data_IF_954672662932
#
_entry.id   IF_954672662932
#
_cell.length_a   1.000
_cell.length_b   1.000
_cell.length_c   1.000
_cell.angle_alpha   90.00
_cell.angle_beta   90.00
_cell.angle_gamma   90.00
#
_symmetry.space_group_name_H-M   'P 1'
#
loop_
_entity.id
_entity.type
_entity.pdbx_description
1 polymer ?
#
# COMPACT_ATOMS: atom_id res chain seq x y z
N UNK A 1 43.90 -29.72 7.42
CA UNK A 1 44.43 -30.84 6.16
C UNK A 1 43.75 -32.40 6.81
N UNK A 2 43.20 -33.25 6.35
CA UNK A 2 43.07 -34.45 6.99
C UNK A 2 41.60 -34.95 6.50
N UNK A 3 41.31 -35.78 5.41
CA UNK A 3 40.26 -36.39 4.31
C UNK A 3 39.64 -37.38 5.24
N UNK A 4 38.23 -37.10 5.48
CA UNK A 4 37.36 -38.44 5.45
C UNK A 4 36.10 -38.07 4.21
N UNK A 5 36.18 -38.98 3.30
CA UNK A 5 35.64 -40.26 2.97
C UNK A 5 34.44 -40.09 2.57
N UNK A 6 33.52 -40.38 1.79
CA UNK A 6 32.53 -40.96 0.87
C UNK A 6 31.76 -42.16 1.47
N UNK A 7 30.84 -42.12 1.64
CA UNK A 7 30.01 -43.42 2.33
C UNK A 7 28.59 -42.83 1.31
N UNK A 8 28.45 -44.10 -0.22
CA UNK A 8 27.98 -44.43 -1.08
C UNK A 8 27.39 -45.90 -0.52
N UNK A 9 26.05 -45.92 0.00
CA UNK A 9 25.62 -47.39 -0.34
C UNK A 9 23.95 -47.40 -0.44
N UNK A 10 23.21 -47.85 -1.23
CA UNK A 10 23.12 -49.21 -2.08
C UNK A 10 21.89 -48.85 -1.43
N UNK A 11 20.25 -49.08 -2.03
CA UNK A 11 20.12 -49.45 -2.58
C UNK A 11 19.63 -51.09 -2.78
N UNK A 12 18.05 -51.28 -1.91
CA UNK A 12 17.10 -52.57 -1.80
C UNK A 12 16.12 -51.92 -0.83
N UNK A 13 15.04 -52.78 -0.86
CA UNK A 13 13.81 -53.47 -1.87
C UNK A 13 12.69 -53.22 -1.33
N UNK A 14 11.83 -53.74 -2.07
CA UNK A 14 10.12 -54.30 -1.80
C UNK A 14 9.11 -52.79 -2.58
N UNK A 15 8.78 -53.31 -3.54
CA UNK A 15 7.32 -53.81 -3.88
C UNK A 15 6.77 -52.92 -2.93
N UNK A 16 5.11 -52.37 -3.27
CA UNK A 16 4.65 -52.05 -2.75
C UNK A 16 3.71 -51.94 -4.21
N UNK A 17 2.91 -52.93 -4.31
CA UNK A 17 1.73 -52.55 -5.61
C UNK A 17 0.19 -51.82 -5.11
N UNK A 18 -0.50 -51.25 -5.43
CA UNK A 18 -1.67 -50.89 -5.17
C UNK A 18 -2.72 -52.10 -5.62
N UNK A 19 -3.62 -52.24 -4.75
CA UNK A 19 -4.69 -53.26 -5.45
C UNK A 19 -5.65 -52.65 -6.28
N UNK A 20 -5.55 -53.62 -7.39
CA UNK A 20 -7.07 -52.97 -8.10
C UNK A 20 -8.14 -53.28 -7.42
N UNK A 21 -8.76 -52.38 -6.96
CA UNK A 21 -10.12 -52.54 -6.36
C UNK A 21 -11.55 -52.71 -7.67
N UNK A 22 -11.52 -53.64 -8.52
CA UNK A 22 -12.15 -54.30 -8.89
C UNK A 22 -13.70 -53.63 -8.63
N UNK A 23 -14.74 -53.07 -8.87
CA UNK A 23 -15.98 -52.68 -8.88
C UNK A 23 -16.61 -52.74 -9.99
N UNK A 24 -17.31 -54.02 -9.32
CA UNK A 24 -18.08 -54.69 -10.47
C UNK A 24 -19.63 -53.69 -10.17
N UNK A 25 -19.84 -53.40 -11.67
CA UNK A 25 -21.34 -52.55 -11.84
C UNK A 25 -22.57 -53.17 -11.58
N UNK A 26 -23.32 -52.52 -10.34
CA UNK A 26 -24.91 -53.14 -9.97
C UNK A 26 -26.01 -52.70 -11.15
N UNK A 27 -26.61 -53.53 -11.81
CA UNK A 27 -27.56 -52.88 -12.95
C UNK A 27 -29.00 -52.84 -12.13
N UNK A 28 -29.51 -52.09 -11.52
CA UNK A 28 -31.12 -51.20 -11.41
C UNK A 28 -30.97 -50.45 -10.40
N UNK A 29 -30.95 -49.58 -10.98
CA UNK A 29 -32.34 -48.72 -10.07
C UNK A 29 -32.56 -47.44 -11.38
N UNK A 30 -33.85 -47.81 -11.85
CA UNK A 30 -34.26 -46.58 -12.98
C UNK A 30 -35.33 -46.00 -12.01
N UNK A 31 -34.71 -45.09 -11.08
CA UNK A 31 -35.68 -44.06 -10.70
C UNK A 31 -35.52 -42.69 -11.01
N UNK A 32 -36.49 -42.52 -12.19
CA UNK A 32 -36.71 -41.18 -13.13
C UNK A 32 -36.55 -40.35 -12.44
N UNK A 33 -35.46 -39.38 -11.97
CA UNK A 33 -35.37 -37.82 -11.52
C UNK A 33 -35.62 -36.84 -12.65
N UNK A 34 -36.84 -36.26 -12.43
CA UNK A 34 -36.78 -35.52 -13.38
C UNK A 34 -35.69 -34.84 -13.34
N UNK A 35 -35.18 -34.41 -14.93
CA UNK A 35 -34.23 -33.05 -14.78
C UNK A 35 -34.70 -31.86 -14.85
N UNK A 36 -34.45 -31.09 -13.89
CA UNK A 36 -34.48 -29.80 -13.15
C UNK A 36 -34.00 -28.92 -14.94
N UNK A 37 -35.53 -28.65 -15.32
CA UNK A 37 -34.84 -27.75 -16.97
C UNK A 37 -34.00 -26.86 -16.38
N UNK A 38 -32.77 -27.16 -17.10
CA UNK A 38 -32.06 -25.34 -17.05
C UNK A 38 -32.27 -24.78 -17.99
N UNK A 39 -33.25 -24.12 -17.50
CA UNK A 39 -33.78 -22.92 -18.00
C UNK A 39 -33.13 -21.80 -17.38
N UNK A 40 -32.82 -21.14 -18.52
CA UNK A 40 -32.07 -19.60 -18.68
C UNK A 40 -31.31 -19.13 -17.78
N UNK A 41 -29.65 -19.45 -17.55
CA UNK A 41 -28.56 -19.30 -17.16
C UNK A 41 -27.67 -18.36 -18.27
N UNK A 42 -28.23 -17.85 -19.60
CA UNK A 42 -28.58 -17.27 -20.70
C UNK A 42 -27.70 -15.80 -20.85
N UNK A 43 -28.08 -14.90 -19.35
CA UNK A 43 -27.61 -13.57 -19.54
C UNK A 43 -27.09 -12.96 -18.51
N UNK A 44 -26.43 -13.71 -17.70
CA UNK A 44 -26.13 -13.35 -16.17
C UNK A 44 -24.05 -12.97 -16.78
N UNK A 45 -23.82 -13.53 -17.63
CA UNK A 45 -22.18 -13.36 -17.89
C UNK A 45 -22.11 -12.11 -18.52
N UNK A 46 -22.87 -10.93 -18.52
CA UNK A 46 -22.82 -9.68 -18.61
C UNK A 46 -22.20 -8.68 -17.61
N UNK A 47 -22.25 -9.10 -16.46
CA UNK A 47 -22.43 -8.33 -15.33
C UNK A 47 -20.65 -8.33 -14.61
N UNK A 48 -19.87 -8.21 -15.38
CA UNK A 48 -18.65 -7.79 -15.23
C UNK A 48 -18.54 -5.93 -15.83
N UNK A 49 -17.26 -5.49 -15.45
CA UNK A 49 -16.34 -4.58 -16.08
C UNK A 49 -15.45 -4.38 -16.74
N UNK A 50 -15.34 -3.90 -17.75
CA UNK A 50 -14.23 -3.89 -18.60
C UNK A 50 -12.83 -3.46 -17.63
N UNK A 51 -11.89 -3.85 -17.63
CA UNK A 51 -10.42 -3.86 -16.94
C UNK A 51 -10.30 -2.64 -17.51
N UNK A 52 -10.48 -2.00 -18.11
CA UNK A 52 -9.55 -0.44 -18.81
C UNK A 52 -10.72 0.46 -17.93
N UNK A 53 -12.01 0.05 -17.72
CA UNK A 53 -13.22 1.36 -17.41
C UNK A 53 -12.21 1.06 -15.89
N UNK A 54 -11.79 -0.26 -15.16
CA UNK A 54 -12.04 -0.13 -13.64
C UNK A 54 -10.45 0.58 -13.27
N UNK A 55 -9.08 0.25 -14.46
CA UNK A 55 -8.05 0.99 -14.15
C UNK A 55 -8.36 2.79 -14.35
N UNK A 56 -9.44 3.42 -14.97
CA UNK A 56 -9.30 4.45 -15.32
C UNK A 56 -9.84 5.09 -13.75
N UNK A 57 -10.61 4.69 -13.13
CA UNK A 57 -11.31 4.80 -11.95
C UNK A 57 -10.39 4.44 -10.69
N UNK A 58 -10.46 3.48 -10.42
CA UNK A 58 -9.48 2.95 -9.53
C UNK A 58 -7.96 2.60 -9.67
N UNK A 59 -7.10 2.86 -8.73
CA UNK A 59 -5.60 2.50 -8.52
C UNK A 59 -5.55 1.23 -7.66
N UNK A 60 -4.96 0.47 -8.79
CA UNK A 60 -4.99 -1.08 -8.09
C UNK A 60 -3.91 -1.30 -6.35
N UNK A 61 -3.95 -1.43 -5.35
CA UNK A 61 -2.74 -2.12 -4.78
C UNK A 61 -2.00 -3.24 -5.05
N UNK A 62 -0.88 -3.55 -4.77
CA UNK A 62 0.33 -4.41 -5.36
C UNK A 62 -0.58 -5.96 -5.09
N UNK A 63 -1.32 -6.20 -4.08
CA UNK A 63 -2.19 -7.21 -4.42
C UNK A 63 -2.89 -7.68 -5.15
N UNK A 64 -4.01 -6.30 -5.61
CA UNK A 64 -4.69 -7.16 -6.52
C UNK A 64 -4.41 -6.74 -8.09
N UNK A 65 -3.79 -6.02 -7.93
CA UNK A 65 -2.77 -5.94 -9.54
C UNK A 65 -2.02 -7.12 -10.06
N UNK A 66 -1.55 -7.64 -8.47
CA UNK A 66 -0.41 -9.13 -8.88
C UNK A 66 -1.90 -10.26 -9.32
N UNK A 67 -2.96 -10.45 -7.92
CA UNK A 67 -3.57 -11.26 -8.37
C UNK A 67 -4.39 -11.49 -9.97
N UNK A 68 -4.95 -10.05 -10.33
CA UNK A 68 -5.73 -10.12 -11.45
C UNK A 68 -4.43 -10.71 -12.70
N UNK A 69 -3.33 -10.19 -12.94
CA UNK A 69 -2.37 -10.86 -13.66
C UNK A 69 -1.92 -12.32 -13.72
N UNK A 70 -2.19 -12.76 -12.65
CA UNK A 70 -2.18 -14.19 -12.47
C UNK A 70 -3.38 -14.59 -12.86
N UNK A 71 -4.55 -14.55 -12.51
CA UNK A 71 -5.66 -15.05 -13.30
C UNK A 71 -5.88 -14.50 -14.84
N UNK A 72 -5.52 -13.64 -15.58
CA UNK A 72 -5.07 -13.15 -16.63
C UNK A 72 -4.46 -14.40 -17.38
N UNK A 73 -3.08 -14.32 -16.53
CA UNK A 73 -2.33 -15.21 -17.74
C UNK A 73 -2.59 -16.80 -17.32
N UNK A 74 -3.09 -17.15 -16.39
CA UNK A 74 -3.61 -18.60 -16.14
C UNK A 74 -4.94 -18.64 -17.26
N UNK A 75 -6.33 -17.95 -17.16
CA UNK A 75 -7.34 -18.05 -18.55
C UNK A 75 -6.50 -17.74 -19.74
N UNK A 76 -5.24 -16.94 -19.93
CA UNK A 76 -4.60 -17.26 -21.81
C UNK A 76 -4.13 -18.45 -21.85
N UNK A 77 -3.14 -19.02 -20.85
CA UNK A 77 -2.30 -20.20 -20.86
C UNK A 77 -3.48 -21.42 -21.39
N UNK A 78 -4.71 -21.45 -20.52
CA UNK A 78 -6.08 -22.16 -21.10
C UNK A 78 -7.17 -21.93 -22.13
N UNK A 79 -6.83 -20.94 -23.25
CA UNK A 79 -7.07 -20.43 -23.88
C UNK A 79 -5.85 -21.27 -25.15
N UNK A 80 -4.66 -20.70 -24.68
CA UNK A 80 -3.31 -21.46 -25.87
C UNK A 80 -3.65 -23.08 -26.15
N UNK A 81 -3.90 -23.78 -24.49
CA UNK A 81 -3.82 -24.83 -24.66
C UNK A 81 -5.05 -25.69 -24.93
N UNK A 82 -6.19 -24.97 -25.44
CA UNK A 82 -7.62 -25.22 -26.00
C UNK A 82 -7.62 -24.82 -27.60
N UNK A 83 -6.73 -24.24 -28.23
CA UNK A 83 -6.27 -23.63 -29.38
C UNK A 83 -7.08 -22.85 -30.07
N UNK A 84 -8.07 -22.27 -29.12
CA UNK A 84 -9.58 -21.77 -28.71
C UNK A 84 -9.51 -20.12 -28.80
N UNK A 85 -8.08 -19.21 -29.01
CA UNK A 85 -7.52 -18.39 -28.44
C UNK A 85 -8.33 -17.00 -29.63
N UNK A 86 -8.74 -15.65 -28.82
CA UNK A 86 -9.19 -14.55 -29.90
C UNK A 86 -7.67 -14.23 -30.53
N UNK A 87 -7.66 -13.90 -31.63
CA UNK A 87 -6.93 -13.46 -32.56
C UNK A 87 -6.54 -11.91 -31.82
N UNK A 88 -6.79 -11.54 -30.80
CA UNK A 88 -6.71 -10.47 -30.44
C UNK A 88 -7.35 -10.38 -28.91
N UNK A 89 -6.17 -10.55 -27.70
CA UNK A 89 -6.71 -10.06 -26.80
C UNK A 89 -6.57 -8.47 -26.31
N UNK A 90 -7.67 -7.69 -26.33
CA UNK A 90 -7.58 -6.28 -26.05
C UNK A 90 -7.65 -5.97 -24.45
N UNK A 91 -7.65 -4.83 -24.20
CA UNK A 91 -7.57 -4.36 -23.05
C UNK A 91 -9.12 -4.28 -22.54
N UNK A 92 -10.18 -4.05 -23.53
CA UNK A 92 -11.27 -3.87 -23.87
C UNK A 92 -11.99 -5.55 -23.83
N UNK A 93 -11.88 -6.24 -24.37
CA UNK A 93 -12.32 -7.58 -23.90
C UNK A 93 -11.69 -8.56 -22.76
N UNK A 94 -10.79 -8.09 -21.82
CA UNK A 94 -11.19 -8.22 -20.54
C UNK A 94 -11.71 -7.73 -19.74
N UNK A 95 -12.83 -8.64 -18.83
CA UNK A 95 -13.80 -8.31 -17.98
C UNK A 95 -13.44 -8.69 -16.87
N UNK A 96 -13.77 -7.75 -15.46
CA UNK A 96 -13.59 -8.13 -13.85
C UNK A 96 -14.92 -8.25 -13.36
N UNK A 97 -15.37 -9.14 -13.21
CA UNK A 97 -16.27 -9.66 -12.35
C UNK A 97 -16.48 -9.00 -11.01
N UNK A 98 -17.90 -8.87 -10.90
CA UNK A 98 -18.71 -8.55 -9.43
C UNK A 98 -17.55 -9.52 -7.77
N UNK A 99 -17.02 -10.95 -8.26
CA UNK A 99 -16.64 -11.60 -7.46
C UNK A 99 -15.08 -11.21 -7.26
N UNK A 100 -14.57 -10.30 -8.21
CA UNK A 100 -13.20 -10.38 -8.54
C UNK A 100 -12.19 -11.03 -9.47
N UNK A 101 -12.91 -11.81 -10.10
CA UNK A 101 -12.32 -13.08 -11.20
C UNK A 101 -12.45 -12.21 -12.01
N UNK A 102 -11.58 -12.33 -13.13
CA UNK A 102 -11.20 -11.80 -14.35
C UNK A 102 -11.42 -13.06 -15.61
N UNK A 103 -12.07 -12.37 -16.60
CA UNK A 103 -12.38 -13.28 -17.76
C UNK A 103 -12.13 -12.35 -18.78
N UNK A 104 -12.44 -13.13 -20.10
CA UNK A 104 -11.27 -12.77 -21.34
C UNK A 104 -13.33 -12.87 -22.17
N UNK A 105 -14.38 -11.57 -22.39
CA UNK A 105 -14.87 -11.97 -23.11
C UNK A 105 -14.63 -12.49 -24.62
N UNK A 106 -15.94 -13.44 -25.31
CA UNK A 106 -15.37 -13.73 -26.41
C UNK A 106 -15.62 -12.97 -27.50
N UNK A 107 -15.02 -12.58 -28.16
CA UNK A 107 -14.89 -11.96 -29.17
C UNK A 107 -15.78 -12.57 -30.57
N UNK A 108 -16.83 -12.66 -30.85
CA UNK A 108 -17.56 -13.16 -32.06
C UNK A 108 -16.95 -12.71 -33.63
N UNK A 109 -15.90 -12.85 -33.36
CA UNK A 109 -15.07 -12.21 -34.73
C UNK A 109 -14.46 -13.76 -35.43
N UNK A 110 -15.05 -14.67 -36.06
CA UNK A 110 -14.20 -16.05 -36.71
C UNK A 110 -12.93 -16.24 -37.00
N UNK A 111 -11.67 -15.54 -35.68
CA UNK A 111 -10.24 -15.52 -36.41
C UNK A 111 -10.11 -16.63 -35.31
N UNK A 112 -9.39 -17.47 -36.30
CA UNK A 112 -8.63 -18.22 -35.22
C UNK A 112 -7.45 -17.93 -34.74
N UNK A 113 -7.22 -17.63 -33.63
CA UNK A 113 -5.37 -16.96 -34.15
C UNK A 113 -5.00 -17.14 -32.18
N UNK A 114 -4.00 -17.88 -32.31
CA UNK A 114 -2.83 -18.09 -30.97
C UNK A 114 -2.78 -16.91 -30.45
N UNK A 115 -3.12 -16.95 -29.25
CA UNK A 115 -2.72 -15.71 -27.93
C UNK A 115 -1.00 -15.39 -28.08
N UNK A 116 -0.97 -14.27 -28.51
CA UNK A 116 0.87 -14.08 -28.92
C UNK A 116 1.08 -14.01 -27.12
N UNK A 117 2.09 -14.42 -26.27
CA UNK A 117 2.97 -14.07 -25.14
C UNK A 117 3.43 -12.47 -24.84
N UNK A 118 3.36 -11.83 -26.26
CA UNK A 118 3.67 -10.38 -26.47
C UNK A 118 2.08 -9.34 -26.23
N UNK A 119 0.97 -9.94 -26.07
CA UNK A 119 -0.07 -9.38 -25.94
C UNK A 119 -0.26 -9.87 -24.71
N UNK A 120 0.21 -10.84 -23.94
CA UNK A 120 -0.14 -10.98 -22.54
C UNK A 120 1.09 -10.11 -21.62
N UNK A 121 2.39 -10.03 -22.14
CA UNK A 121 3.30 -9.22 -21.43
C UNK A 121 2.69 -7.76 -21.67
N UNK A 122 2.28 -7.07 -22.57
CA UNK A 122 1.32 -5.82 -22.53
C UNK A 122 0.48 -5.94 -21.31
N UNK A 123 -0.27 -6.29 -21.28
CA UNK A 123 -1.72 -6.30 -20.62
C UNK A 123 -0.74 -6.55 -18.93
N UNK A 124 -0.04 -7.59 -18.81
CA UNK A 124 0.23 -7.52 -17.48
C UNK A 124 0.98 -6.19 -17.12
N UNK A 125 1.69 -5.67 -17.90
CA UNK A 125 2.38 -4.41 -17.70
C UNK A 125 1.76 -3.15 -17.49
N UNK A 126 0.71 -3.44 -18.27
CA UNK A 126 -0.43 -2.86 -17.83
C UNK A 126 -1.22 -2.15 -16.69
N UNK A 127 -1.23 -3.67 -16.02
CA UNK A 127 -1.63 -3.61 -14.46
C UNK A 127 -0.83 -3.57 -13.60
N UNK A 128 0.17 -3.72 -14.19
CA UNK A 128 1.79 -2.82 -12.94
C UNK A 128 2.09 -1.83 -13.01
N UNK A 129 1.82 -1.07 -14.09
CA UNK A 129 1.73 0.57 -14.41
C UNK A 129 0.65 0.79 -13.22
N UNK A 130 -0.68 0.43 -13.10
CA UNK A 130 -2.13 1.18 -12.32
C UNK A 130 -1.39 0.63 -10.87
N UNK A 131 -0.89 -0.23 -10.06
CA UNK A 131 -0.29 -0.36 -9.32
C UNK A 131 -0.04 0.85 -8.45
N UNK A 132 -0.72 1.32 -7.38
CA UNK A 132 -0.26 2.18 -6.43
C UNK A 132 0.24 1.86 -5.21
N UNK A 133 1.22 2.11 -4.13
CA UNK A 133 1.22 1.87 -3.12
C UNK A 133 0.60 3.03 -2.39
N UNK A 134 -0.21 3.01 -1.72
CA UNK A 134 -0.88 4.21 -0.68
C UNK A 134 0.43 4.48 0.37
N UNK A 135 1.13 3.08 0.72
CA UNK A 135 1.89 3.40 1.90
C UNK A 135 3.51 3.36 1.10
N UNK A 136 4.47 3.54 2.04
CA UNK A 136 5.92 3.39 1.81
C UNK A 136 6.33 1.72 1.21
N UNK A 137 5.62 1.19 2.58
CA UNK A 137 5.56 -0.48 1.99
C UNK A 137 5.43 -0.93 0.75
N UNK A 138 3.58 -0.49 0.40
CA UNK A 138 3.01 -1.04 -0.74
C UNK A 138 4.40 -0.15 -2.03
N UNK A 139 4.91 0.73 -1.57
CA UNK A 139 5.23 1.36 -2.88
C UNK A 139 6.49 0.38 -3.56
N UNK A 140 7.25 0.03 -2.34
CA UNK A 140 8.56 -0.82 -2.18
C UNK A 140 7.57 -2.37 -3.12
N UNK A 141 6.79 -2.90 -2.45
CA UNK A 141 6.29 -3.70 -3.18
C UNK A 141 5.67 -3.74 -4.96
N UNK A 142 4.98 -2.56 -4.59
CA UNK A 142 5.09 -2.11 -6.19
C UNK A 142 6.18 -2.57 -6.90
N UNK A 143 7.10 -2.04 -6.49
CA UNK A 143 8.64 -1.39 -7.46
C UNK A 143 8.86 -2.70 -7.61
N UNK A 144 8.87 -3.82 -6.82
CA UNK A 144 9.34 -5.00 -6.56
C UNK A 144 8.67 -5.71 -7.47
N UNK A 145 7.60 -5.93 -7.68
CA UNK A 145 6.50 -6.46 -8.76
C UNK A 145 6.79 -6.24 -10.12
N UNK A 146 7.07 -4.67 -10.24
CA UNK A 146 7.34 -4.20 -11.84
C UNK A 146 8.45 -4.36 -12.58
N UNK A 147 9.98 -4.40 -11.15
CA UNK A 147 11.01 -5.33 -11.24
C UNK A 147 10.99 -6.42 -11.85
N UNK A 148 10.64 -7.41 -11.19
CA UNK A 148 10.49 -8.69 -11.16
C UNK A 148 9.89 -9.45 -12.73
N UNK A 149 8.62 -8.31 -12.90
CA UNK A 149 7.76 -8.45 -14.83
C UNK A 149 8.68 -7.64 -15.23
N UNK A 150 9.38 -6.82 -15.20
CA UNK A 150 10.09 -5.68 -16.49
C UNK A 150 10.34 -6.90 -17.75
N UNK A 151 10.45 -7.80 -17.45
CA UNK A 151 11.26 -8.78 -18.54
C UNK A 151 10.56 -8.72 -20.00
N UNK A 152 10.27 -9.66 -20.96
CA UNK A 152 10.28 -9.78 -22.18
C UNK A 152 9.85 -11.46 -22.60
N UNK A 153 8.91 -11.90 -22.02
CA UNK A 153 8.81 -13.20 -22.13
C UNK A 153 8.00 -13.54 -23.44
N UNK A 154 8.93 -14.63 -23.96
CA UNK A 154 8.39 -15.36 -25.37
C UNK A 154 7.67 -16.64 -25.26
N UNK A 155 7.67 -16.93 -23.97
CA UNK A 155 6.60 -18.09 -23.96
C UNK A 155 5.15 -17.73 -22.86
N UNK A 156 4.09 -17.85 -22.76
CA UNK A 156 2.99 -18.08 -22.11
C UNK A 156 3.21 -18.58 -20.44
N UNK A 157 3.97 -19.48 -20.57
CA UNK A 157 3.85 -20.75 -19.55
C UNK A 157 5.61 -20.11 -18.71
N UNK A 158 6.11 -19.50 -18.61
CA UNK A 158 7.47 -18.79 -18.77
C UNK A 158 7.22 -17.77 -17.61
N UNK A 159 5.72 -16.96 -18.72
CA UNK A 159 5.32 -15.31 -17.65
C UNK A 159 4.72 -15.76 -16.81
N UNK A 160 3.79 -17.26 -16.93
CA UNK A 160 2.55 -17.54 -15.63
C UNK A 160 3.57 -18.04 -14.25
N UNK A 161 4.88 -18.84 -14.68
CA UNK A 161 5.53 -19.04 -13.63
C UNK A 161 6.09 -17.82 -12.95
N UNK A 162 6.75 -17.08 -13.33
CA UNK A 162 7.59 -15.56 -13.32
C UNK A 162 6.07 -14.95 -12.64
N UNK A 163 5.06 -14.38 -13.26
CA UNK A 163 3.87 -13.63 -11.88
C UNK A 163 3.47 -14.81 -10.69
N UNK A 164 3.35 -16.04 -10.97
CA UNK A 164 3.09 -16.72 -9.88
C UNK A 164 4.02 -16.69 -8.27
N UNK A 165 5.21 -16.87 -8.92
CA UNK A 165 6.50 -16.64 -8.28
C UNK A 165 6.77 -15.32 -7.43
N UNK A 166 6.43 -14.01 -8.12
CA UNK A 166 6.12 -13.02 -7.56
C UNK A 166 5.21 -12.07 -6.92
N UNK A 167 4.23 -12.96 -7.11
CA UNK A 167 2.37 -13.00 -6.60
C UNK A 167 2.65 -13.62 -5.19
N UNK A 168 3.68 -14.63 -4.95
CA UNK A 168 4.03 -15.70 -3.69
C UNK A 168 4.54 -14.50 -2.47
N UNK A 169 5.38 -13.71 -3.46
CA UNK A 169 6.58 -13.17 -2.69
C UNK A 169 5.48 -11.82 -2.12
N UNK A 170 4.27 -11.77 -2.58
CA UNK A 170 3.43 -10.33 -1.87
C UNK A 170 2.62 -10.74 -1.06
N UNK A 171 2.57 -12.08 -0.48
CA UNK A 171 1.92 -12.45 0.14
C UNK A 171 2.28 -12.64 1.56
N UNK A 172 1.72 -11.65 2.70
CA UNK A 172 1.87 -11.03 4.09
C UNK A 172 2.40 -12.57 5.11
N UNK A 173 3.50 -12.74 5.84
CA UNK A 173 3.72 -14.17 6.17
C UNK A 173 3.25 -14.34 7.40
N UNK A 174 1.81 -13.51 7.52
CA UNK A 174 0.48 -13.74 8.43
C UNK A 174 -0.23 -14.40 8.27
N UNK A 175 -0.82 -15.05 7.03
CA UNK A 175 -1.94 -15.79 6.14
C UNK A 175 -1.30 -17.12 5.97
N UNK A 176 -2.49 -18.02 6.46
CA UNK A 176 -1.93 -19.22 6.69
C UNK A 176 -1.99 -19.92 5.55
N UNK A 177 -3.15 -19.56 4.54
CA UNK A 177 -3.69 -20.33 3.33
C UNK A 177 -3.68 -19.62 1.56
N UNK A 178 -2.81 -19.80 0.89
CA UNK A 178 -3.08 -19.13 -0.71
C UNK A 178 -4.64 -19.15 -0.81
N UNK A 179 -5.57 -19.83 -0.68
CA UNK A 179 -7.08 -19.61 -0.74
C UNK A 179 -7.54 -18.68 0.01
N UNK A 180 -7.22 -18.67 1.24
CA UNK A 180 -8.05 -17.50 2.15
C UNK A 180 -7.21 -15.97 1.92
N UNK A 181 -5.71 -16.02 1.20
CA UNK A 181 -5.58 -14.74 0.56
C UNK A 181 -6.02 -14.22 -0.51
N UNK A 182 -6.53 -14.96 -1.39
CA UNK A 182 -7.06 -15.08 -2.52
C UNK A 182 -8.34 -14.61 -2.42
N UNK A 183 -9.01 -15.27 -1.46
CA UNK A 183 -10.35 -14.73 -1.33
C UNK A 183 -10.68 -13.23 -0.81
N UNK A 184 -9.57 -13.23 -0.01
CA UNK A 184 -9.69 -11.85 0.93
C UNK A 184 -9.88 -10.93 0.08
N UNK A 185 -8.50 -10.75 -1.46
CA UNK A 185 -8.25 -10.42 -2.14
C UNK A 185 -8.85 -9.69 -3.16
N UNK A 186 -10.11 -10.67 -3.74
CA UNK A 186 -10.89 -11.43 -4.65
C UNK A 186 -12.30 -10.31 -4.30
N UNK A 187 -12.59 -10.45 -2.62
CA UNK A 187 -13.76 -9.70 -2.07
C UNK A 187 -13.09 -8.03 -2.17
N UNK A 188 -12.01 -7.83 -2.20
CA UNK A 188 -11.12 -6.25 -2.39
C UNK A 188 -12.00 -5.32 -3.77
N UNK A 189 -10.76 -6.53 -4.60
CA UNK A 189 -11.55 -6.42 -6.01
C UNK A 189 -12.90 -6.22 -6.49
N UNK A 190 -13.71 -7.20 -6.08
CA UNK A 190 -15.28 -7.08 -6.14
C UNK A 190 -15.64 -5.77 -5.58
N UNK A 191 -15.55 -5.25 -4.37
CA UNK A 191 -16.11 -4.06 -3.83
C UNK A 191 -15.28 -2.84 -4.62
N UNK A 192 -14.07 -2.72 -5.28
CA UNK A 192 -13.90 -1.93 -6.15
C UNK A 192 -14.80 -1.83 -7.62
N UNK A 193 -14.99 -2.93 -7.82
CA UNK A 193 -16.08 -3.14 -9.63
C UNK A 193 -17.28 -2.81 -8.80
N UNK A 194 -18.47 -3.26 -7.77
CA UNK A 194 -19.43 -2.72 -7.29
C UNK A 194 -19.40 -1.00 -7.45
N UNK A 195 -18.69 -0.44 -6.42
CA UNK A 195 -18.26 0.80 -6.49
C UNK A 195 -17.72 1.89 -7.74
N UNK A 196 -17.39 1.19 -8.67
CA UNK A 196 -17.39 1.51 -9.73
C UNK A 196 -18.52 1.99 -10.81
N UNK A 197 -19.43 0.62 -10.66
CA UNK A 197 -20.61 0.39 -11.75
C UNK A 197 -21.79 1.58 -10.92
N UNK A 198 -21.65 1.68 -9.17
CA UNK A 198 -22.30 2.62 -8.70
C UNK A 198 -22.15 3.95 -9.26
N UNK A 199 -20.61 4.68 -9.90
CA UNK A 199 -20.73 5.98 -10.42
C UNK A 199 -20.98 6.19 -11.80
N UNK A 200 -21.20 4.67 -12.17
CA UNK A 200 -21.70 5.16 -13.46
C UNK A 200 -23.12 4.74 -13.89
N UNK A 201 -24.31 4.12 -12.99
CA UNK A 201 -25.60 4.74 -12.34
C UNK A 201 -25.49 5.66 -12.12
N UNK A 202 -25.16 6.39 -11.44
CA UNK A 202 -25.30 7.70 -10.67
C UNK A 202 -24.94 8.97 -12.16
N UNK A 203 -24.42 8.68 -13.20
CA UNK A 203 -23.93 9.17 -14.42
C UNK A 203 -25.12 9.15 -15.42
N UNK A 204 -25.23 8.07 -15.62
CA UNK A 204 -26.67 7.23 -16.63
C UNK A 204 -27.71 8.02 -15.83
N UNK A 205 -27.79 8.39 -14.87
CA UNK A 205 -29.37 9.01 -14.25
C UNK A 205 -29.85 9.78 -14.68
N UNK A 206 -30.72 10.17 -15.87
CA UNK A 206 -31.11 11.01 -17.06
C UNK A 206 -31.24 12.45 -15.36
N UNK A 207 -31.27 12.96 -16.29
CA UNK A 207 -31.24 14.50 -15.22
C UNK A 207 -32.44 14.39 -14.86
N UNK A 208 -32.85 15.44 -13.72
CA UNK A 208 -34.58 15.19 -14.03
C UNK A 208 -34.88 16.11 -14.38
N UNK A 209 -36.15 15.88 -15.26
CA UNK A 209 -37.07 16.82 -16.27
C UNK A 209 -37.01 18.00 -15.65
N UNK A 210 -36.16 19.11 -16.24
CA UNK A 210 -36.12 20.75 -16.01
C UNK A 210 -37.70 20.81 -15.86
N UNK A 211 -38.35 21.31 -14.53
CA UNK A 211 -39.29 22.13 -14.09
C UNK A 211 -39.67 22.66 -15.77
N UNK A 212 -40.83 22.05 -16.35
CA UNK A 212 -41.72 23.12 -17.58
C UNK A 212 -41.56 24.92 -17.46
N UNK A 213 -40.72 25.65 -18.00
CA UNK A 213 -40.68 27.24 -17.30
C UNK A 213 -41.79 27.58 -18.12
N UNK A 214 -42.95 26.63 -18.09
CA UNK A 214 -44.73 27.84 -18.56
C UNK A 214 -45.48 27.94 -17.73
N UNK A 215 -45.65 27.83 -16.61
CA UNK A 215 -46.11 27.98 -15.41
C UNK A 215 -46.00 28.82 -14.25
N UNK A 216 -44.84 29.60 -14.31
CA UNK A 216 -44.30 30.52 -13.18
C UNK A 216 -43.94 31.69 -13.86
N UNK A 217 -44.90 32.16 -14.41
CA UNK A 217 -45.10 34.32 -15.07
C UNK A 217 -45.70 34.85 -14.32
N UNK A 218 -46.73 34.18 -13.84
CA UNK A 218 -47.85 34.81 -13.04
C UNK A 218 -48.38 35.52 -11.24
N UNK A 219 -46.50 34.51 -11.08
CA UNK A 219 -47.40 34.71 -9.41
C UNK A 219 -45.98 35.28 -8.60
N UNK A 220 -45.60 35.96 -9.04
CA UNK A 220 -43.90 36.45 -8.63
C UNK A 220 -44.13 37.99 -8.58
N UNK A 221 -45.04 38.54 -9.22
CA UNK A 221 -45.04 40.30 -9.66
C UNK A 221 -45.42 41.16 -8.11
N UNK A 222 -45.91 40.69 -6.96
CA UNK A 222 -46.34 41.23 -5.69
C UNK A 222 -45.31 41.22 -4.10
N UNK A 223 -44.39 40.22 -4.32
CA UNK A 223 -43.53 39.95 -3.51
C UNK A 223 -42.34 40.59 -3.35
N UNK A 224 -41.58 40.99 -4.33
CA UNK A 224 -40.43 41.66 -4.65
C UNK A 224 -40.23 43.60 -4.44
N UNK A 225 -41.20 43.61 -3.57
CA UNK A 225 -41.07 45.07 -2.78
C UNK A 225 -40.21 45.65 -1.32
N UNK A 226 -39.63 44.40 -0.98
CA UNK A 226 -38.87 44.95 0.01
C UNK A 226 -37.84 44.02 0.28
N UNK A 227 -36.47 44.86 0.77
CA UNK A 227 -34.96 44.18 1.05
C UNK A 227 -34.40 44.22 -0.30
N UNK A 228 -33.81 44.82 -0.55
CA UNK A 228 -33.02 45.84 -1.33
C UNK A 228 -31.19 45.52 -0.45
N UNK A 229 -30.70 44.58 -0.67
CA UNK A 229 -29.41 44.54 0.63
C UNK A 229 -28.55 43.91 -0.95
N UNK A 230 -27.26 44.48 -1.09
CA UNK A 230 -26.37 43.95 -1.76
C UNK A 230 -26.18 42.62 -1.92
N UNK A 231 -25.95 42.02 -3.26
CA UNK A 231 -25.53 40.46 -3.90
C UNK A 231 -24.69 40.46 -4.85
N UNK A 232 -23.61 40.69 -4.65
CA UNK A 232 -22.71 40.93 -5.72
C UNK A 232 -22.87 39.81 -6.93
N UNK A 233 -22.94 40.49 -8.38
CA UNK A 233 -22.77 39.93 -9.52
C UNK A 233 -21.68 38.74 -9.48
N UNK A 234 -22.10 37.23 -9.28
CA UNK A 234 -21.33 35.95 -10.25
C UNK A 234 -22.09 35.38 -10.97
N UNK A 235 -22.87 36.07 -12.19
CA UNK A 235 -23.50 35.33 -13.24
C UNK A 235 -22.25 35.43 -14.58
N UNK A 236 -21.11 35.47 -14.69
CA UNK A 236 -20.34 35.45 -16.19
C UNK A 236 -19.45 34.90 -16.51
N UNK A 237 -19.09 33.52 -16.06
CA UNK A 237 -17.53 32.56 -16.64
C UNK A 237 -18.06 31.98 -17.98
N UNK A 238 -18.99 32.56 -19.06
CA UNK A 238 -18.87 31.50 -20.18
C UNK A 238 -17.68 30.75 -20.90
N UNK A 239 -17.70 29.87 -20.97
CA UNK A 239 -17.06 28.82 -21.76
C UNK A 239 -16.91 29.35 -22.81
N UNK A 240 -15.10 29.87 -23.26
CA UNK A 240 -14.23 30.34 -24.26
C UNK A 240 -13.77 28.86 -25.28
N UNK A 241 -14.25 28.56 -25.74
CA UNK A 241 -13.66 27.35 -26.44
C UNK A 241 -12.82 27.08 -27.17
N UNK A 242 -11.61 26.92 -26.65
CA UNK A 242 -10.25 26.78 -26.92
C UNK A 242 -9.55 26.44 -28.16
N UNK A 243 -10.19 27.45 -29.48
CA UNK A 243 -9.65 26.80 -30.41
C UNK A 243 -8.46 27.59 -31.20
N UNK A 244 -7.30 26.27 -30.08
CA UNK A 244 -5.97 26.27 -30.71
C UNK A 244 -5.70 26.45 -31.93
N UNK A 245 -5.71 27.32 -33.03
CA UNK A 245 -5.04 27.23 -34.12
C UNK A 245 -3.53 26.29 -34.17
N UNK A 246 -2.93 25.44 -34.71
CA UNK A 246 -1.88 24.89 -34.50
C UNK A 246 -0.90 25.85 -35.79
N UNK A 247 -0.10 27.08 -35.04
CA UNK A 247 1.37 27.68 -35.51
C UNK A 247 2.48 26.80 -35.98
N UNK A 248 2.46 27.00 -37.06
CA UNK A 248 3.33 25.75 -37.65
C UNK A 248 4.72 26.14 -36.40
N UNK A 249 5.99 25.41 -35.99
CA UNK A 249 7.16 25.67 -35.60
C UNK A 249 7.65 26.64 -36.46
N UNK A 250 7.94 27.75 -35.47
CA UNK A 250 8.97 29.04 -36.48
C UNK A 250 10.12 28.59 -36.22
N UNK A 251 11.14 28.54 -37.15
CA UNK A 251 12.48 28.02 -37.26
C UNK A 251 13.34 28.00 -35.80
N UNK A 252 12.69 28.73 -35.03
CA UNK A 252 13.24 28.79 -33.22
C UNK A 252 12.82 27.67 -32.77
N UNK A 253 11.66 26.83 -32.99
CA UNK A 253 11.54 25.58 -32.22
C UNK A 253 12.30 24.39 -32.92
N UNK A 254 12.65 24.74 -34.11
CA UNK A 254 13.26 23.44 -34.75
C UNK A 254 15.10 23.43 -34.02
N UNK A 255 15.75 24.78 -34.16
CA UNK A 255 17.09 24.58 -33.18
C UNK A 255 16.57 23.95 -31.81
N UNK A 256 15.69 24.53 -31.16
CA UNK A 256 15.66 23.90 -29.65
C UNK A 256 15.45 22.43 -29.52
N UNK A 257 14.60 21.68 -30.28
CA UNK A 257 14.50 20.80 -30.42
C UNK A 257 15.57 19.96 -30.62
N UNK A 258 16.65 20.62 -32.33
CA UNK A 258 17.75 19.60 -32.27
C UNK A 258 18.51 19.81 -31.03
N UNK A 259 18.41 20.93 -30.20
CA UNK A 259 19.56 21.03 -28.78
C UNK A 259 19.02 20.06 -27.63
N UNK A 260 17.88 19.80 -27.66
CA UNK A 260 17.12 18.98 -26.10
C UNK A 260 17.67 17.53 -27.47
N UNK A 261 17.27 17.07 -28.54
CA UNK A 261 17.76 15.66 -29.19
C UNK A 261 19.32 15.62 -29.09
N UNK A 262 20.11 16.74 -28.90
CA UNK A 262 21.65 16.41 -28.85
C UNK A 262 22.00 16.43 -27.52
N UNK A 263 21.66 16.93 -26.62
CA UNK A 263 21.43 16.82 -24.89
C UNK A 263 21.47 15.87 -24.58
N UNK A 264 20.18 14.99 -25.41
CA UNK A 264 19.62 13.83 -24.92
C UNK A 264 21.11 13.06 -25.17
N UNK A 265 21.29 12.62 -26.76
CA UNK A 265 21.66 11.82 -27.24
C UNK A 265 23.43 11.38 -26.58
N UNK A 266 23.97 13.28 -26.09
CA UNK A 266 25.24 12.93 -25.14
C UNK A 266 24.85 12.64 -23.72
N UNK A 267 23.61 12.71 -23.04
CA UNK A 267 23.24 12.06 -21.71
C UNK A 267 23.34 10.94 -22.02
N UNK A 268 23.13 9.94 -22.90
CA UNK A 268 23.01 8.54 -22.68
C UNK A 268 24.03 7.91 -22.74
N UNK A 269 24.97 8.15 -23.18
CA UNK A 269 26.62 7.44 -23.23
C UNK A 269 27.70 8.22 -21.91
N UNK A 270 26.89 8.75 -21.35
CA UNK A 270 27.89 9.45 -19.74
C UNK A 270 27.27 9.23 -18.77
N UNK A 271 26.05 8.35 -18.82
CA UNK A 271 25.37 8.10 -17.07
C UNK A 271 25.79 6.96 -16.93
N UNK A 272 25.98 5.85 -17.77
CA UNK A 272 26.42 4.63 -16.90
C UNK A 272 27.96 4.81 -16.00
N UNK A 273 28.88 5.63 -15.61
CA UNK A 273 29.99 5.37 -15.13
C UNK A 273 29.42 6.64 -13.92
N UNK A 274 29.31 7.56 -14.66
CA UNK A 274 28.88 9.11 -13.51
C UNK A 274 27.80 8.21 -12.53
N UNK A 275 26.52 7.25 -12.45
CA UNK A 275 25.63 6.50 -11.85
C UNK A 275 26.17 6.06 -11.23
N UNK A 276 27.30 5.52 -11.25
CA UNK A 276 28.24 4.02 -10.51
C UNK A 276 28.87 5.19 -9.06
N UNK A 277 29.23 6.40 -9.44
CA UNK A 277 29.55 7.21 -8.57
C UNK A 277 28.99 7.83 -7.36
N UNK A 278 27.61 7.97 -8.35
CA UNK A 278 26.93 8.66 -7.39
C UNK A 278 25.69 7.62 -6.49
N UNK A 279 26.37 5.82 -6.89
CA UNK A 279 25.20 5.42 -6.15
C UNK A 279 26.02 4.61 -4.69
N UNK A 280 27.32 4.68 -4.85
CA UNK A 280 29.21 4.99 -4.20
C UNK A 280 28.77 5.95 -2.95
N UNK A 281 28.17 7.13 -3.54
CA UNK A 281 28.16 8.99 -2.51
C UNK A 281 27.00 8.41 -1.71
N UNK A 282 25.40 7.37 -2.47
CA UNK A 282 24.04 7.30 -1.45
C UNK A 282 24.59 6.43 -0.45
N UNK A 283 25.56 5.24 -1.03
CA UNK A 283 25.45 4.06 0.15
C UNK A 283 26.34 4.57 1.42
N UNK A 284 27.16 5.66 1.06
CA UNK A 284 27.75 6.30 1.96
C UNK A 284 27.14 7.27 3.09
N UNK A 285 25.65 7.67 2.40
CA UNK A 285 24.94 8.31 3.11
C UNK A 285 24.08 7.75 3.91
N UNK A 286 23.80 6.49 3.68
CA UNK A 286 22.04 5.91 3.98
C UNK A 286 23.24 4.75 5.27
N UNK A 287 24.44 4.24 4.69
CA UNK A 287 25.31 3.05 5.49
C UNK A 287 26.02 4.33 7.09
N UNK A 288 25.14 4.90 7.23
CA UNK A 288 26.02 5.90 9.02
C UNK A 288 26.08 4.60 9.91
N UNK A 289 27.05 3.54 9.25
CA UNK A 289 27.53 3.32 10.45
C UNK A 289 28.14 4.80 11.36
N UNK A 290 27.20 4.66 12.90
CA UNK A 290 27.72 5.26 13.28
C UNK A 290 29.53 5.16 13.37
N UNK A 291 30.59 6.35 12.97
CA UNK A 291 31.77 5.32 13.49
C UNK A 291 32.04 5.75 14.83
N UNK A 292 32.60 4.56 15.61
CA UNK A 292 32.94 4.52 16.58
C UNK A 292 33.89 5.31 17.17
N UNK A 293 33.63 6.49 17.80
CA UNK A 293 34.00 7.34 18.39
C UNK A 293 35.16 6.62 19.39
N UNK A 294 36.28 5.53 19.06
CA UNK A 294 37.25 5.67 19.89
C UNK A 294 37.24 6.75 20.53
N UNK A 295 36.60 7.61 21.59
CA UNK A 295 37.45 8.34 22.76
C UNK A 295 38.85 7.69 22.44
N UNK A 296 39.86 8.56 22.29
CA UNK A 296 41.32 8.41 22.94
C UNK A 296 41.11 8.04 24.45
N UNK A 297 41.96 6.68 25.11
CA UNK A 297 41.87 6.05 26.35
C UNK A 297 42.60 7.08 27.28
N UNK A 298 41.04 8.31 28.07
CA UNK A 298 41.12 9.15 28.85
C UNK A 298 42.54 8.66 30.23
N UNK A 299 43.82 8.72 30.29
CA UNK A 299 44.51 8.30 30.98
C UNK A 299 44.06 8.68 32.28
N UNK A 300 44.02 7.40 33.21
CA UNK A 300 43.62 7.78 34.48
C UNK A 300 44.22 8.51 34.97
N UNK A 301 43.64 9.35 36.46
CA UNK A 301 44.22 10.54 37.20
C UNK A 301 44.37 9.61 38.13
N UNK A 302 45.99 9.97 37.93
CA UNK A 302 47.27 9.40 39.56
C UNK A 302 46.66 9.80 41.04
N UNK A 303 45.90 8.32 41.03
CA UNK A 303 45.93 8.79 42.68
C UNK A 303 47.01 8.70 43.15
N UNK A 304 46.84 10.61 43.86
CA UNK A 304 47.21 11.04 45.06
C UNK A 304 46.65 10.84 46.27
N UNK A 305 47.79 10.15 47.45
CA UNK A 305 47.24 9.50 47.87
C UNK A 305 46.64 10.21 49.47
N UNK A 306 45.68 9.34 50.55
CA UNK A 306 45.86 9.23 51.88
C UNK A 306 45.19 10.15 52.76
N UNK A 307 43.92 9.73 53.30
CA UNK A 307 43.51 10.98 54.87
C UNK A 307 41.91 10.41 54.63
N UNK A 308 42.09 9.02 55.25
CA UNK A 308 40.59 8.78 55.93
C UNK A 308 39.52 9.52 56.19
N UNK A 309 38.28 8.60 55.57
CA UNK A 309 37.39 8.11 56.89
C UNK A 309 36.29 7.07 56.08
N UNK A 310 36.41 6.53 57.07
CA UNK A 310 34.94 4.68 56.63
C UNK A 310 34.01 5.56 56.46
N UNK A 311 33.77 6.04 55.71
CA UNK A 311 32.19 5.73 55.65
C UNK A 311 31.27 4.73 54.45
N UNK A 312 31.16 4.44 55.67
CA UNK A 312 30.31 2.68 54.58
C UNK A 312 28.85 3.75 54.15
N UNK A 313 28.82 4.26 53.13
CA UNK A 313 27.56 4.63 52.25
C UNK A 313 27.13 3.62 51.76
N UNK A 314 26.17 2.88 52.59
CA UNK A 314 24.83 1.79 52.20
C UNK A 314 24.43 2.86 51.20
N UNK A 315 24.53 2.51 50.30
CA UNK A 315 24.03 2.99 48.82
C UNK A 315 22.65 2.11 49.06
N UNK A 316 21.20 2.87 49.74
CA UNK A 316 20.09 2.31 50.19
C UNK A 316 18.99 1.62 48.88
N UNK A 317 19.34 0.73 48.43
CA UNK A 317 18.49 -0.18 47.75
C UNK A 317 16.92 0.25 48.03
N UNK A 318 16.85 1.22 47.26
CA UNK A 318 15.22 1.86 47.11
C UNK A 318 13.90 0.62 47.34
N UNK A 319 13.40 0.57 48.05
CA UNK A 319 12.29 0.00 48.15
C UNK A 319 11.97 -0.54 46.65
N UNK A 320 12.01 -1.70 46.42
CA UNK A 320 10.80 -1.61 45.07
C UNK A 320 9.37 -1.79 45.56
N UNK A 321 9.15 -1.02 44.98
CA UNK A 321 7.55 -0.98 45.07
C UNK A 321 6.96 -1.54 43.69
N UNK A 322 6.78 -2.70 44.19
CA UNK A 322 5.22 -3.12 43.42
C UNK A 322 4.79 -2.92 42.80
N UNK A 323 4.08 -1.60 42.54
CA UNK A 323 3.10 -0.81 41.87
C UNK A 323 3.99 -0.26 40.88
N UNK A 324 3.34 0.34 39.39
CA UNK A 324 3.68 1.29 39.09
C UNK A 324 4.36 2.50 39.03
N UNK A 325 5.11 2.88 39.13
CA UNK A 325 5.16 3.84 39.13
C UNK A 325 4.09 5.30 37.97
N UNK A 326 4.33 6.61 38.28
CA UNK A 326 2.95 7.28 37.44
C UNK A 326 4.19 7.88 36.40
N UNK A 327 3.65 8.01 35.22
CA UNK A 327 4.65 8.58 33.91
C UNK A 327 4.66 9.58 34.33
N UNK A 328 6.30 10.31 34.34
CA UNK A 328 6.56 11.43 34.08
C UNK A 328 6.36 12.77 32.94
N UNK A 329 5.47 13.60 33.47
CA UNK A 329 4.91 14.74 32.20
C UNK A 329 6.23 15.08 30.85
N UNK A 330 6.50 14.74 29.76
CA UNK A 330 7.46 14.39 28.95
C UNK A 330 7.26 16.01 28.03
N UNK A 331 6.03 16.87 28.36
CA UNK A 331 5.86 18.03 27.75
C UNK A 331 4.77 18.88 27.62
N UNK A 332 4.36 20.00 27.75
CA UNK A 332 2.47 20.45 27.54
C UNK A 332 1.43 19.66 26.86
N UNK A 333 0.55 19.98 27.11
CA UNK A 333 -0.58 19.45 25.87
C UNK A 333 -0.53 20.15 24.67
N UNK A 334 -0.27 21.57 24.84
CA UNK A 334 -0.05 22.48 23.52
C UNK A 334 0.64 23.07 23.73
N UNK A 335 1.45 23.75 22.52
CA UNK A 335 2.80 24.27 22.76
C UNK A 335 3.00 25.07 20.77
N UNK A 336 2.90 26.17 21.27
CA UNK A 336 3.20 27.73 20.29
C UNK A 336 1.70 26.84 19.29
N UNK A 337 2.42 26.67 18.01
CA UNK A 337 1.17 26.55 17.00
C UNK A 337 0.71 25.20 16.70
N UNK A 338 0.82 24.18 17.93
CA UNK A 338 0.43 23.05 17.89
C UNK A 338 -0.70 22.61 19.18
N UNK A 339 -1.85 22.90 18.66
CA UNK A 339 -3.77 22.86 19.56
C UNK A 339 -3.69 21.33 20.09
N UNK A 340 -2.41 20.52 19.95
CA UNK A 340 -2.98 19.11 20.43
C UNK A 340 -2.36 17.98 20.14
N UNK A 341 -1.38 17.04 20.70
CA UNK A 341 -1.36 15.71 20.14
C UNK A 341 -2.06 14.71 20.84
N UNK A 342 -2.40 13.76 20.41
CA UNK A 342 -3.16 12.56 20.55
C UNK A 342 -2.46 11.38 19.92
N UNK A 343 -2.50 10.43 20.58
CA UNK A 343 -2.01 8.86 20.78
C UNK A 343 -2.77 7.78 20.80
N UNK A 344 -3.06 6.83 19.40
CA UNK A 344 -4.42 6.04 19.89
C UNK A 344 -3.27 4.76 19.24
N UNK A 345 -4.04 2.97 19.10
CA UNK A 345 -3.66 2.00 18.47
C UNK A 345 -4.06 2.61 17.49
N UNK A 346 -3.28 1.59 16.47
CA UNK A 346 -3.66 1.78 14.65
C UNK A 346 -4.79 0.31 14.67
N UNK A 347 -4.12 -0.47 15.25
CA UNK A 347 -4.25 -2.15 14.96
C UNK A 347 -4.26 -2.62 15.48
N UNK A 348 -5.21 -3.18 16.41
CA UNK A 348 -5.05 -4.50 17.21
C UNK A 348 -4.94 -3.89 19.13
N UNK A 349 -4.54 -5.17 19.89
CA UNK A 349 -3.76 -4.62 20.92
C UNK A 349 -2.20 -4.46 20.81
N UNK A 350 -1.21 -3.36 21.69
CA UNK A 350 -0.26 -3.69 21.57
C UNK A 350 0.44 -4.53 22.85
N UNK A 351 0.96 -5.79 22.23
CA UNK A 351 1.46 -6.66 23.40
C UNK A 351 3.12 -6.22 23.61
N UNK A 352 3.76 -6.66 24.99
CA UNK A 352 5.27 -6.73 25.56
C UNK A 352 5.79 -7.52 24.35
N UNK A 353 7.38 -7.14 23.84
CA UNK A 353 7.97 -7.39 23.01
C UNK A 353 7.82 -7.40 21.84
N UNK A 354 6.27 -6.55 21.28
CA UNK A 354 6.30 -6.76 20.03
C UNK A 354 6.29 -5.58 19.41
N UNK A 355 6.30 -5.46 18.16
CA UNK A 355 5.87 -4.35 17.16
C UNK A 355 4.44 -3.58 17.32
N UNK A 356 4.06 -2.46 17.99
CA UNK A 356 2.74 -1.97 18.38
C UNK A 356 2.62 -0.69 17.64
N UNK A 357 1.28 -0.99 16.73
CA UNK A 357 1.18 0.09 15.18
C UNK A 357 0.18 1.22 16.58
N UNK A 358 0.67 2.52 16.36
CA UNK A 358 0.85 3.10 16.95
C UNK A 358 0.14 4.88 15.45
N UNK A 359 -1.00 5.26 15.64
CA UNK A 359 -1.65 6.65 15.29
C UNK A 359 -1.41 8.27 15.99
N UNK A 360 -0.89 8.95 15.83
CA UNK A 360 -0.41 9.90 16.20
C UNK A 360 -1.11 11.11 15.65
N UNK A 361 -2.05 11.85 16.16
CA UNK A 361 -2.63 12.95 15.32
C UNK A 361 -2.09 14.30 16.15
N UNK A 362 -1.83 15.41 15.27
CA UNK A 362 -1.25 16.12 16.03
C UNK A 362 -2.45 17.40 15.09
N UNK A 363 -2.72 18.44 15.94
CA UNK A 363 -3.49 19.05 15.78
C UNK A 363 -2.79 20.53 15.62
N UNK A 364 -2.62 21.31 14.87
CA UNK A 364 -2.57 22.55 14.35
C UNK A 364 -3.31 24.03 14.34
N UNK A 365 -2.57 24.98 14.44
CA UNK A 365 -3.02 26.17 13.87
C UNK A 365 -2.77 26.48 12.21
N UNK A 366 -4.46 26.79 11.61
CA UNK A 366 -4.13 26.72 10.35
C UNK A 366 -3.24 28.00 10.10
N UNK A 367 -2.11 27.70 9.12
CA UNK A 367 -1.19 28.45 8.51
C UNK A 367 -1.43 28.38 7.19
N UNK A 368 -1.03 30.04 6.82
CA UNK A 368 -0.68 30.43 5.29
C UNK A 368 0.19 29.55 4.55
N UNK A 369 1.34 29.14 5.26
CA UNK A 369 2.65 28.56 4.67
C UNK A 369 2.87 27.10 4.65
N UNK A 370 3.43 26.04 3.86
CA UNK A 370 3.52 24.73 4.79
C UNK A 370 4.92 25.05 5.55
N UNK A 371 4.77 23.92 6.17
CA UNK A 371 5.17 23.45 7.91
C UNK A 371 5.53 22.08 7.80
N UNK A 372 6.73 21.33 8.40
CA UNK A 372 7.31 20.54 8.68
C UNK A 372 7.10 20.47 10.25
N UNK A 373 5.95 19.44 10.69
CA UNK A 373 5.87 18.73 11.68
C UNK A 373 6.01 17.45 11.94
N UNK A 374 7.79 17.36 12.92
CA UNK A 374 7.75 16.04 13.19
C UNK A 374 7.93 15.27 14.79
N UNK A 375 8.01 14.51 14.99
CA UNK A 375 7.73 13.98 16.55
C UNK A 375 8.36 12.55 16.93
N UNK A 376 8.58 12.23 17.86
CA UNK A 376 9.42 10.72 18.33
C UNK A 376 8.16 10.33 19.56
N UNK A 377 8.60 8.66 19.64
CA UNK A 377 7.91 8.35 20.83
C UNK A 377 8.49 8.35 21.63
N UNK A 378 8.11 8.65 23.13
CA UNK A 378 9.02 7.80 24.41
C UNK A 378 8.31 6.71 25.13
N UNK A 379 9.14 5.33 25.20
CA UNK A 379 8.52 4.42 26.09
C UNK A 379 9.01 4.72 26.95
N UNK A 380 8.03 4.44 28.55
CA UNK A 380 8.39 4.72 29.74
C UNK A 380 7.61 2.99 30.46
N UNK A 381 9.35 2.80 30.69
CA UNK A 381 9.13 1.30 31.62
C UNK A 381 8.25 2.12 33.11
N UNK A 382 7.59 1.56 32.97
CA UNK A 382 6.46 2.51 34.62
C UNK A 382 7.23 1.58 35.69
N UNK A 383 7.98 0.54 36.11
CA UNK A 383 8.38 -0.24 37.00
C UNK A 383 10.27 0.07 37.13
N UNK A 384 10.74 0.33 36.28
CA UNK A 384 12.48 0.99 36.53
C UNK A 384 12.13 2.60 36.27
N UNK A 385 11.47 3.12 35.78
CA UNK A 385 11.53 4.51 35.55
C UNK A 385 12.17 4.85 34.55
N UNK A 386 12.82 3.82 33.27
CA UNK A 386 13.24 4.18 32.36
C UNK A 386 13.02 4.74 31.30
N UNK A 387 13.16 5.90 30.47
CA UNK A 387 12.45 6.14 29.38
C UNK A 387 13.61 5.75 28.03
N UNK A 388 12.42 5.00 27.06
CA UNK A 388 13.25 4.72 26.04
C UNK A 388 13.19 5.75 25.24
N UNK A 389 13.76 6.05 24.08
CA UNK A 389 13.79 6.62 22.78
C UNK A 389 13.11 5.91 21.45
N UNK A 390 12.19 6.21 20.82
CA UNK A 390 11.35 5.39 19.67
C UNK A 390 11.20 6.38 18.48
N UNK A 391 11.98 6.23 16.88
CA UNK A 391 11.98 7.16 15.70
C UNK A 391 10.25 7.07 15.85
N UNK A 392 9.82 8.09 15.51
CA UNK A 392 8.42 8.70 15.08
C UNK A 392 8.72 9.09 14.00
N UNK A 393 7.65 10.17 12.94
CA UNK A 393 7.70 10.36 11.75
C UNK A 393 7.40 11.99 11.56
N UNK A 394 8.40 12.72 10.38
CA UNK A 394 8.12 14.06 9.59
C UNK A 394 7.29 13.69 8.67
N UNK A 395 6.50 14.93 9.01
CA UNK A 395 5.32 15.28 7.54
C UNK A 395 5.56 16.53 7.19
N UNK A 396 5.22 16.95 6.50
CA UNK A 396 4.95 18.47 5.70
C UNK A 396 3.59 18.62 5.90
N UNK A 397 2.77 19.44 6.68
CA UNK A 397 1.72 19.94 6.89
C UNK A 397 1.27 21.21 5.61
N UNK A 398 0.40 20.74 5.23
CA UNK A 398 0.48 22.35 3.90
C UNK A 398 -0.49 23.30 4.44
N UNK A 399 -0.40 24.26 3.16
CA UNK A 399 -1.41 25.85 3.72
C UNK A 399 -2.94 24.81 4.38
N UNK A 400 -3.32 26.02 5.23
CA UNK A 400 -4.25 25.40 5.49
C UNK A 400 -4.83 24.31 6.42
N UNK A 401 -4.05 23.45 6.21
CA UNK A 401 -3.99 22.21 7.16
C UNK A 401 -4.60 22.69 8.63
N UNK A 402 -5.41 22.02 9.50
CA UNK A 402 -5.12 22.44 10.93
C UNK A 402 -5.03 20.75 11.49
N UNK A 403 -4.32 19.70 11.10
CA UNK A 403 -4.09 18.29 11.43
C UNK A 403 -3.17 17.22 10.45
N UNK A 404 -2.50 16.87 11.10
CA UNK A 404 -1.20 15.85 10.29
C UNK A 404 -1.43 14.73 11.43
N UNK A 405 -1.63 13.60 10.66
CA UNK A 405 -1.63 12.08 11.34
C UNK A 405 -0.59 11.00 10.55
N UNK A 406 0.32 10.30 11.57
CA UNK A 406 1.16 9.85 10.90
C UNK A 406 1.09 8.20 12.09
N UNK A 407 1.71 7.25 11.12
CA UNK A 407 1.56 5.23 11.98
C UNK A 407 2.93 4.96 11.96
N UNK A 408 3.35 4.82 13.28
CA UNK A 408 4.92 4.45 14.09
C UNK A 408 4.25 3.30 13.80
N UNK A 409 5.78 2.45 14.19
CA UNK A 409 5.35 1.09 15.03
C UNK A 409 6.86 0.50 15.57
N UNK A 410 6.42 1.04 16.53
CA UNK A 410 7.85 0.83 17.72
C UNK A 410 7.96 -0.51 18.34
N UNK A 411 8.66 -1.15 18.27
CA UNK A 411 9.25 -2.82 19.32
C UNK A 411 8.98 -1.83 20.67
N UNK A 412 7.97 -2.99 21.23
CA UNK A 412 7.94 -2.59 22.58
C UNK A 412 9.08 -3.40 23.64
N UNK A 413 9.71 -2.95 24.76
CA UNK A 413 10.31 -4.10 25.60
C UNK A 413 9.95 -4.93 25.87
N UNK A 414 9.82 -5.58 27.03
CA UNK A 414 9.45 -6.86 27.38
C UNK A 414 8.85 -6.66 29.05
N UNK A 415 8.73 -5.16 29.49
CA UNK A 415 8.32 -4.88 30.61
C UNK A 415 6.47 -4.79 30.67
N UNK A 416 6.37 -5.31 32.31
CA UNK A 416 5.21 -5.23 32.45
C UNK A 416 4.20 -4.29 31.95
N UNK A 417 5.10 -3.23 32.79
CA UNK A 417 4.46 -2.17 32.99
C UNK A 417 4.45 -1.32 32.03
N UNK A 418 3.60 -0.67 30.80
CA UNK A 418 4.62 0.18 29.58
C UNK A 418 3.49 1.37 29.26
N UNK A 419 3.90 2.42 29.22
CA UNK A 419 3.52 3.57 28.49
C UNK A 419 4.27 3.96 27.60
N UNK A 420 3.26 4.86 26.82
CA UNK A 420 3.64 5.26 25.32
C UNK A 420 3.68 7.17 25.37
N UNK A 421 4.02 7.95 25.07
CA UNK A 421 3.75 9.07 25.05
C UNK A 421 4.73 9.95 23.80
N UNK A 422 3.45 10.47 22.95
CA UNK A 422 3.78 11.13 21.50
C UNK A 422 4.84 12.65 22.29
N UNK A 423 5.77 13.08 21.74
CA UNK A 423 6.22 13.70 21.62
C UNK A 423 6.84 14.82 20.26
N UNK A 424 6.01 16.05 20.23
CA UNK A 424 6.14 16.13 18.79
C UNK A 424 7.70 17.33 18.91
N UNK A 425 8.67 17.42 18.39
CA UNK A 425 9.65 17.49 18.31
C UNK A 425 10.01 19.53 17.60
N UNK A 426 9.75 19.58 16.17
CA UNK A 426 8.91 21.05 15.68
C UNK A 426 7.47 20.67 15.04
N UNK A 427 6.84 22.10 14.87
CA UNK A 427 7.72 23.26 15.47
C UNK A 427 7.63 23.74 16.64
N UNK A 428 7.25 23.04 17.69
CA UNK A 428 7.21 23.29 19.07
C UNK A 428 6.75 21.91 19.83
N UNK A 429 7.70 21.67 21.36
CA UNK A 429 7.46 20.48 21.93
C UNK A 429 6.42 20.76 22.57
N UNK A 430 5.14 19.64 22.10
CA UNK A 430 4.06 19.25 22.90
C UNK A 430 4.03 18.20 22.92
N UNK A 431 3.19 17.18 24.22
CA UNK A 431 3.02 16.10 24.50
C UNK A 431 1.93 15.43 24.22
N UNK A 432 1.53 14.27 24.15
CA UNK A 432 -0.13 13.64 24.37
C UNK A 432 -0.17 12.86 25.80
N UNK A 433 -1.12 12.94 26.07
CA UNK A 433 -1.78 11.89 26.92
C UNK A 433 -0.91 10.68 27.05
N UNK A 434 -0.76 9.79 28.65
CA UNK A 434 0.23 8.05 27.59
C UNK A 434 -0.90 7.18 27.84
N UNK A 435 -0.39 6.58 26.38
CA UNK A 435 -1.26 5.29 26.05
C UNK A 435 -0.45 4.07 27.04
N UNK A 436 -1.34 3.31 28.17
CA UNK A 436 -1.27 2.48 28.56
C UNK A 436 -0.83 1.31 27.72
N UNK A 437 -0.21 0.16 27.85
CA UNK A 437 -0.01 -0.89 26.63
C UNK A 437 -0.99 -2.08 27.71
N UNK A 438 -0.26 -2.10 28.66
CA UNK A 438 -0.79 -3.03 30.02
C UNK A 438 -1.73 -2.36 30.84
N UNK A 439 -3.21 -3.06 31.18
CA UNK A 439 -4.39 -2.67 31.66
C UNK A 439 -4.00 -2.14 33.23
N UNK A 440 -4.54 -1.07 33.60
CA UNK A 440 -4.29 -0.20 34.94
C UNK A 440 -3.64 -1.16 36.34
N UNK A 441 -3.82 -2.36 36.21
CA UNK A 441 -3.66 -3.25 37.26
C UNK A 441 -2.34 -4.01 36.99
N UNK A 442 -1.43 -3.52 36.38
CA UNK A 442 -0.13 -4.04 36.17
C UNK A 442 0.90 -3.84 37.77
N UNK A 443 1.43 -4.96 37.43
CA UNK A 443 2.56 -4.87 38.60
C UNK A 443 3.60 -5.21 38.26
N UNK A 444 4.56 -4.41 38.90
CA UNK A 444 6.23 -4.76 38.93
C UNK A 444 6.28 -5.97 40.12
#
# INVERSE_FOLDING_TARGET
MADAVVHQSQQRDADDAPSELKHEPDPGDKTTTASPAIDDAGNDMTEGIALRRLLAVATLNPAQGGLLAMDLVDTLAELEQRGDGPEQVTDRSVMVNRDGTLLIAPVAENGSGAVSATTANALVRLLMGHTRGGSARRKVEAELLTDRLAGTFTEITELREKVRTAVAELRADDVTSWDDWAAIVRRQIGALVRATEGHTALRDRPAPPKPDDTEATNAVAESARTLNLARGDLRGARRKAWHRKRRLPGRRGLLIGLVVVLLAVTGWWAVPEAWSELRRGWEAVFTTEEPSQQLPPVSPPKQQGDGGTTGKSAEAAQPVTDRPEAVPRLGPEKAGPINGVTIERAEGACTRAAICPLRVDVMLDPTASPREVSWSLRVVDRCTGEISTRRGVSMTARSGWQQVYGISRPTLPGSPALAIVAVTKAPATAASAPLYVTADRATC
#
